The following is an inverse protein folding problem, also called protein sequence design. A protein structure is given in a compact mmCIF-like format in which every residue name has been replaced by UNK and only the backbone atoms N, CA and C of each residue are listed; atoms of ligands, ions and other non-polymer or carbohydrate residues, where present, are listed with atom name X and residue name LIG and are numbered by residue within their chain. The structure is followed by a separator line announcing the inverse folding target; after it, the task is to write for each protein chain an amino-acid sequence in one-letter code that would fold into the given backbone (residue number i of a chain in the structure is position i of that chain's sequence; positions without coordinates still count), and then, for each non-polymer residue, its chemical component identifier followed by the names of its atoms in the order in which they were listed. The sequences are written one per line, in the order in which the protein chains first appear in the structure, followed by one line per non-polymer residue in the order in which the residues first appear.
data_IF_414575569435
#
_entry.id   IF_414575569435
#
_cell.length_a   1.000
_cell.length_b   1.000
_cell.length_c   1.000
_cell.angle_alpha   90.00
_cell.angle_beta   90.00
_cell.angle_gamma   90.00
#
_symmetry.space_group_name_H-M   'P 1'
#
loop_
_entity.id
_entity.type
_entity.pdbx_description
1 polymer ?
#
# COMPACT_ATOMS: atom_id res chain seq x y z
N UNK A 1 -25.16 -2.97 -5.95
CA UNK A 1 -25.09 -4.49 -6.41
C UNK A 1 -25.77 -6.00 -5.52
N UNK A 2 -26.77 -5.39 -5.05
CA UNK A 2 -27.98 -6.57 -4.65
C UNK A 2 -27.69 -7.13 -3.48
N UNK A 3 -26.57 -6.47 -2.60
CA UNK A 3 -26.36 -6.81 -1.39
C UNK A 3 -27.34 -6.01 -0.51
N UNK A 4 -27.96 -6.33 0.52
CA UNK A 4 -28.69 -6.20 1.60
C UNK A 4 -28.71 -7.06 3.03
N UNK A 5 -29.13 -6.68 4.03
CA UNK A 5 -29.60 -7.46 5.65
C UNK A 5 -29.75 -8.75 5.36
N UNK A 6 -30.32 -9.54 4.09
CA UNK A 6 -30.84 -10.59 4.31
C UNK A 6 -29.21 -11.11 3.20
N UNK A 7 -28.93 -10.68 2.59
CA UNK A 7 -27.76 -11.08 1.85
C UNK A 7 -26.38 -10.20 1.97
N UNK A 8 -26.46 -10.50 3.07
CA UNK A 8 -24.96 -9.60 3.28
C UNK A 8 -23.71 -9.39 2.67
N UNK A 9 -22.89 -8.41 1.90
CA UNK A 9 -21.55 -8.72 1.42
C UNK A 9 -20.87 -9.45 2.32
N UNK A 10 -20.15 -10.83 1.64
CA UNK A 10 -18.97 -12.17 2.33
C UNK A 10 -17.53 -11.87 2.16
N UNK A 11 -17.12 -11.32 2.69
CA UNK A 11 -15.18 -11.28 1.87
C UNK A 11 -14.60 -11.59 3.41
N UNK A 12 -13.49 -11.50 2.73
CA UNK A 12 -12.15 -12.11 3.77
C UNK A 12 -11.06 -11.32 3.94
N UNK A 13 -10.41 -10.77 4.60
CA UNK A 13 -9.27 -9.74 4.95
C UNK A 13 -8.36 -10.47 5.39
N UNK A 14 -7.38 -10.53 4.47
CA UNK A 14 -6.12 -11.29 4.79
C UNK A 14 -5.08 -10.37 5.42
N UNK A 15 -4.17 -10.57 5.92
CA UNK A 15 -3.22 -10.19 6.81
C UNK A 15 -2.22 -11.02 7.42
N UNK A 16 -0.93 -10.65 7.35
CA UNK A 16 0.21 -11.37 8.31
C UNK A 16 0.17 -10.96 10.06
N UNK A 17 0.42 -11.89 10.50
CA UNK A 17 0.56 -11.18 11.80
C UNK A 17 0.96 -10.75 12.18
N UNK A 18 0.81 -9.53 12.80
CA UNK A 18 1.40 -8.71 13.63
C UNK A 18 0.83 -7.31 14.68
N UNK A 19 0.21 -7.12 15.21
CA UNK A 19 -0.69 -6.58 16.61
C UNK A 19 -0.93 -5.69 15.66
N UNK A 20 -0.53 -4.44 15.37
CA UNK A 20 -1.21 -3.43 14.78
C UNK A 20 -1.71 -3.50 13.27
N UNK A 21 -1.67 -4.52 12.57
CA UNK A 21 -2.32 -5.22 11.22
C UNK A 21 -3.65 -6.00 11.47
N UNK A 22 -3.65 -6.78 12.86
CA UNK A 22 -4.99 -7.08 13.51
C UNK A 22 -5.82 -6.18 13.90
N UNK A 23 -5.35 -4.85 14.83
CA UNK A 23 -6.02 -4.05 15.02
C UNK A 23 -6.85 -3.04 14.23
N UNK A 24 -6.20 -3.13 12.62
CA UNK A 24 -6.45 -2.28 11.62
C UNK A 24 -7.51 -3.37 11.19
N UNK A 25 -7.15 -4.23 10.74
CA UNK A 25 -8.07 -5.43 10.15
C UNK A 25 -9.62 -5.52 11.00
N UNK A 26 -9.56 -5.63 12.69
CA UNK A 26 -10.72 -5.19 13.38
C UNK A 26 -11.66 -4.30 12.81
N UNK A 27 -10.91 -3.24 12.70
CA UNK A 27 -11.43 -1.55 13.02
C UNK A 27 -12.15 -1.29 11.58
N UNK A 28 -11.47 -1.95 10.23
CA UNK A 28 -12.32 -1.89 9.05
C UNK A 28 -13.79 -3.22 8.78
N UNK A 29 -13.12 -4.62 9.97
CA UNK A 29 -14.35 -5.03 9.69
C UNK A 29 -15.58 -4.26 10.45
N UNK A 30 -15.02 -3.98 11.24
CA UNK A 30 -16.27 -3.12 12.25
C UNK A 30 -16.71 -2.24 11.56
N UNK A 31 -16.33 -1.14 11.44
CA UNK A 31 -16.87 0.12 9.99
C UNK A 31 -17.27 -0.73 9.03
N UNK A 32 -16.90 -1.34 8.29
CA UNK A 32 -17.68 -2.17 6.89
C UNK A 32 -19.09 -2.99 7.51
N UNK A 33 -18.90 -3.40 8.98
CA UNK A 33 -20.29 -4.46 9.33
C UNK A 33 -21.07 -3.05 9.91
N UNK A 34 -20.71 -2.08 10.08
CA UNK A 34 -21.65 -0.87 10.76
C UNK A 34 -22.45 -0.20 9.77
N UNK A 35 -21.46 0.29 8.35
CA UNK A 35 -21.82 1.15 7.61
C UNK A 35 -22.91 0.63 6.10
N UNK A 36 -22.11 -1.18 5.78
CA UNK A 36 -22.51 -1.88 4.65
C UNK A 36 -23.38 -2.97 5.20
N UNK A 37 -23.87 -3.67 6.02
CA UNK A 37 -23.59 -4.65 6.64
C UNK A 37 -23.14 -5.84 6.33
N UNK A 38 -22.01 -5.22 6.04
CA UNK A 38 -20.78 -6.61 5.54
C UNK A 38 -20.68 -7.34 6.50
N UNK A 39 -20.65 -8.75 5.83
CA UNK A 39 -20.04 -10.11 7.23
C UNK A 39 -18.44 -10.00 6.64
N UNK A 40 -17.42 -9.73 7.54
CA UNK A 40 -15.99 -9.85 7.20
C UNK A 40 -15.46 -10.41 7.97
N UNK A 41 -14.83 -11.53 7.65
CA UNK A 41 -13.78 -12.96 7.76
C UNK A 41 -12.13 -12.34 8.17
N UNK A 42 -11.74 -12.36 9.02
CA UNK A 42 -10.30 -12.11 9.04
C UNK A 42 -9.32 -13.53 9.49
N UNK A 43 -8.89 -13.65 8.22
CA UNK A 43 -7.65 -14.46 7.96
C UNK A 43 -5.94 -14.19 8.35
N UNK A 44 -5.33 -14.76 9.43
CA UNK A 44 -4.11 -14.70 9.66
C UNK A 44 -2.67 -15.45 9.41
N UNK A 45 -2.09 -15.25 8.84
CA UNK A 45 -1.09 -16.16 8.87
C UNK A 45 0.65 -15.74 9.12
N UNK A 46 1.70 -16.20 9.42
CA UNK A 46 3.14 -15.81 9.90
C UNK A 46 3.41 -15.20 8.53
N UNK A 47 4.23 -14.39 8.08
CA UNK A 47 4.57 -13.55 7.42
C UNK A 47 5.57 -14.43 6.45
N UNK A 48 6.16 -15.45 6.15
CA UNK A 48 6.58 -15.78 5.22
C UNK A 48 5.81 -16.64 4.55
N UNK A 49 4.53 -17.55 5.27
CA UNK A 49 3.65 -18.07 4.89
C UNK A 49 2.17 -17.07 3.94
N UNK A 50 2.05 -15.67 4.55
CA UNK A 50 1.44 -14.77 4.28
C UNK A 50 1.64 -14.26 2.92
N UNK A 51 3.09 -14.03 2.90
CA UNK A 51 3.67 -13.70 1.33
C UNK A 51 3.32 -14.81 0.06
N UNK A 52 3.63 -16.05 0.57
CA UNK A 52 3.05 -17.10 -0.61
C UNK A 52 2.05 -17.11 -1.02
N UNK A 53 0.87 -17.04 -0.25
CA UNK A 53 -0.36 -17.51 -0.08
C UNK A 53 -0.92 -15.84 -1.16
N UNK A 54 0.02 -14.54 -0.88
CA UNK A 54 -0.52 -13.70 -1.42
C UNK A 54 0.18 -13.37 -2.69
N UNK A 55 1.39 -13.86 -2.64
CA UNK A 55 1.83 -14.51 -4.40
C UNK A 55 1.04 -14.86 -5.00
N UNK A 56 0.92 -15.73 -5.27
CA UNK A 56 -0.69 -16.83 -5.64
C UNK A 56 -1.66 -16.15 -5.78
N UNK A 57 -2.03 -15.10 -5.05
CA UNK A 57 -3.25 -14.93 -5.40
C UNK A 57 -4.50 -15.36 -4.64
N UNK A 58 -4.27 -16.05 -3.51
CA UNK A 58 -5.04 -17.10 -2.98
C UNK A 58 -5.91 -15.67 -1.49
N UNK A 59 -6.40 -14.40 -1.90
CA UNK A 59 -7.07 -13.93 -0.91
C UNK A 59 -8.37 -13.55 -2.11
N UNK A 60 -9.22 -12.85 -1.14
CA UNK A 60 -10.20 -11.73 -1.54
C UNK A 60 -9.64 -10.40 -1.49
N UNK A 61 -9.46 -9.91 -0.32
CA UNK A 61 -8.86 -9.06 -0.01
C UNK A 61 -7.10 -8.84 1.26
N UNK A 62 -6.27 -8.33 0.16
CA UNK A 62 -5.29 -8.39 1.34
C UNK A 62 -4.95 -7.45 1.85
N UNK A 63 -4.07 -7.14 2.69
CA UNK A 63 -3.28 -6.27 3.31
C UNK A 63 -1.92 -6.01 2.19
N UNK A 64 -1.77 -4.74 2.17
CA UNK A 64 -0.18 -4.30 1.66
C UNK A 64 0.16 -3.28 2.19
N UNK A 65 1.60 -2.76 2.45
CA UNK A 65 2.77 -1.84 2.79
C UNK A 65 3.42 -1.61 1.53
N UNK A 66 3.02 -0.25 1.02
CA UNK A 66 4.28 -0.25 -0.43
C UNK A 66 5.26 0.96 0.21
N UNK A 67 6.64 1.11 0.22
CA UNK A 67 7.18 2.19 0.78
C UNK A 67 8.23 2.88 -1.08
N UNK A 68 8.36 4.31 -0.66
CA UNK A 68 8.44 5.18 -1.87
C UNK A 68 9.97 4.55 -2.34
N UNK A 69 10.37 4.26 -2.92
CA UNK A 69 12.08 3.56 -2.94
C UNK A 69 12.73 4.85 -3.27
N UNK A 70 11.68 6.03 -4.00
CA UNK A 70 12.22 7.26 -4.51
C UNK A 70 11.28 8.23 -4.15
N UNK A 71 11.59 9.83 -4.65
CA UNK A 71 10.32 10.60 -4.39
C UNK A 71 9.65 11.11 -5.48
N UNK A 72 8.95 10.36 -6.20
CA UNK A 72 8.19 9.96 -7.42
C UNK A 72 6.88 9.24 -6.89
N UNK A 73 5.60 9.72 -7.50
CA UNK A 73 4.40 8.76 -7.60
C UNK A 73 4.48 7.33 -8.11
N UNK A 74 5.44 7.71 -9.26
CA UNK A 74 5.95 6.04 -9.67
C UNK A 74 6.41 5.06 -8.54
N UNK A 75 7.14 5.42 -7.44
CA UNK A 75 7.16 4.16 -6.79
C UNK A 75 6.20 3.59 -6.15
N UNK A 76 5.36 3.98 -6.11
CA UNK A 76 3.73 3.66 -5.91
C UNK A 76 3.02 3.19 -7.09
N UNK A 77 2.88 3.69 -8.25
CA UNK A 77 2.23 3.39 -9.57
C UNK A 77 2.67 2.17 -10.00
N UNK A 78 3.67 2.18 -10.59
CA UNK A 78 4.53 1.31 -10.91
C UNK A 78 4.10 -0.05 -10.66
N UNK A 79 3.70 -0.26 -9.02
CA UNK A 79 3.13 -1.63 -8.45
C UNK A 79 1.84 -2.37 -9.33
N UNK A 80 0.95 -1.18 -10.04
CA UNK A 80 -0.26 -1.54 -10.19
C UNK A 80 -0.09 -1.69 -11.56
N UNK A 81 0.64 -1.77 -12.77
CA UNK A 81 1.05 -1.91 -14.02
C UNK A 81 0.88 -3.14 -14.29
N UNK A 82 -0.35 -3.63 -15.26
CA UNK A 82 -0.82 -4.97 -15.22
C UNK A 82 0.71 -6.08 -15.94
N UNK A 83 1.44 -5.62 -16.73
CA UNK A 83 2.99 -6.48 -16.08
C UNK A 83 3.88 -6.89 -15.01
N UNK A 84 3.71 -5.90 -13.86
CA UNK A 84 4.47 -5.59 -12.48
C UNK A 84 4.35 -6.98 -11.74
N UNK A 85 5.42 -7.36 -10.98
CA UNK A 85 5.03 -8.90 -10.38
C UNK A 85 4.48 -8.21 -9.01
N UNK A 86 4.94 -6.91 -8.72
CA UNK A 86 4.20 -6.39 -7.25
C UNK A 86 2.63 -6.36 -7.43
N UNK A 87 1.65 -6.13 -8.84
CA UNK A 87 0.45 -6.30 -9.03
C UNK A 87 0.04 -8.08 -8.24
N UNK A 88 0.23 -8.12 -7.44
CA UNK A 88 -0.73 -9.31 -6.63
C UNK A 88 -2.03 -9.88 -6.96
N UNK A 89 -2.98 -8.21 -6.88
CA UNK A 89 -4.06 -8.35 -6.98
C UNK A 89 -4.28 -8.62 -8.60
N UNK A 90 -3.60 -9.24 -9.37
CA UNK A 90 -3.92 -8.94 -10.92
C UNK A 90 -5.01 -8.10 -12.17
N UNK A 91 -4.76 -7.04 -11.27
CA UNK A 91 -5.63 -5.82 -11.73
C UNK A 91 -4.84 -5.45 -13.62
N UNK A 92 -6.18 -4.99 -14.24
CA UNK A 92 -5.09 -4.88 -15.80
C UNK A 92 -6.20 -3.70 -16.43
N UNK A 93 -5.12 -2.51 -16.78
CA UNK A 93 -5.86 -1.36 -17.32
C UNK A 93 -5.06 -0.96 -18.01
N UNK A 94 -5.39 -1.38 -19.18
CA UNK A 94 -4.62 -1.13 -20.72
C UNK A 94 -4.16 0.74 -20.46
N UNK A 95 -5.31 1.79 -20.20
CA UNK A 95 -5.49 3.19 -20.13
C UNK A 95 -4.15 3.58 -19.29
N UNK A 96 -4.35 2.91 -17.87
CA UNK A 96 -3.31 2.88 -16.99
C UNK A 96 -1.94 2.60 -17.07
N UNK A 97 -2.10 1.44 -17.94
CA UNK A 97 -0.60 1.18 -18.07
C UNK A 97 0.01 2.19 -19.67
N UNK A 98 -0.44 2.86 -20.08
CA UNK A 98 -0.13 3.75 -21.18
C UNK A 98 0.36 5.15 -20.42
N UNK A 99 -0.75 5.49 -19.72
CA UNK A 99 -0.44 6.58 -18.80
C UNK A 99 0.88 6.61 -18.14
N UNK A 100 0.63 4.98 -17.34
CA UNK A 100 2.59 4.90 -16.26
C UNK A 100 3.75 5.40 -17.96
N UNK A 101 3.34 4.75 -19.19
CA UNK A 101 4.51 4.48 -19.71
C UNK A 101 5.09 5.69 -20.21
N UNK A 102 4.08 6.38 -20.65
CA UNK A 102 4.17 7.94 -21.51
C UNK A 102 4.84 8.73 -19.92
N UNK A 103 4.51 9.14 -18.95
CA UNK A 103 4.74 9.56 -17.88
C UNK A 103 6.38 9.58 -17.31
N UNK A 104 6.65 7.83 -18.18
CA UNK A 104 8.20 7.87 -17.65
C UNK A 104 9.18 8.09 -18.65
N UNK A 105 8.10 7.92 -20.06
CA UNK A 105 9.37 8.81 -21.14
C UNK A 105 8.94 10.46 -20.70
N UNK A 106 8.54 11.46 -20.25
CA UNK A 106 8.34 12.46 -19.95
C UNK A 106 8.75 13.39 -19.31
N UNK A 107 9.83 14.26 -19.88
CA UNK A 107 10.82 15.12 -19.16
C UNK A 107 9.97 16.21 -18.77
N UNK A 108 8.74 16.72 -19.22
CA UNK A 108 8.35 18.19 -18.72
C UNK A 108 7.57 17.50 -17.33
N UNK A 109 8.03 18.24 -16.25
CA UNK A 109 7.82 18.10 -15.11
C UNK A 109 6.30 17.97 -14.60
N UNK A 110 5.39 18.76 -15.25
CA UNK A 110 4.08 19.17 -15.40
C UNK A 110 3.49 18.65 -15.81
N UNK A 111 3.40 18.43 -17.07
CA UNK A 111 2.84 17.09 -18.35
C UNK A 111 2.97 15.61 -17.35
N UNK A 112 4.49 15.11 -17.02
CA UNK A 112 4.52 14.75 -16.01
C UNK A 112 3.20 14.12 -14.56
N UNK A 113 3.67 15.15 -14.11
CA UNK A 113 2.41 15.22 -12.87
C UNK A 113 1.36 15.69 -13.22
N UNK A 114 0.52 15.32 -14.22
CA UNK A 114 -0.45 15.51 -14.45
C UNK A 114 -0.91 14.00 -15.46
N UNK A 115 -0.26 13.56 -16.15
CA UNK A 115 -0.12 11.80 -16.12
C UNK A 115 -0.55 11.13 -14.71
N UNK A 116 -0.16 11.42 -14.18
CA UNK A 116 0.29 10.46 -12.86
C UNK A 116 -1.04 10.21 -12.29
N UNK A 117 -1.56 12.21 -12.18
CA UNK A 117 -2.61 12.92 -11.40
C UNK A 117 -4.01 11.58 -12.36
N UNK A 118 -4.03 12.01 -13.65
CA UNK A 118 -4.59 10.60 -14.24
C UNK A 118 -5.09 9.15 -13.80
N UNK A 119 -3.87 8.85 -14.12
CA UNK A 119 -3.40 7.40 -13.52
C UNK A 119 -4.03 7.28 -12.13
N UNK A 120 -3.93 7.98 -11.00
CA UNK A 120 -4.62 8.17 -9.79
C UNK A 120 -6.07 7.94 -9.63
N UNK A 121 -6.80 8.64 -10.66
CA UNK A 121 -7.94 9.18 -11.18
C UNK A 121 -8.77 7.78 -11.40
N UNK A 122 -7.94 6.58 -12.10
CA UNK A 122 -8.69 5.08 -12.80
C UNK A 122 -8.54 4.60 -11.63
N UNK A 123 -7.25 4.70 -10.60
CA UNK A 123 -7.39 3.51 -9.50
C UNK A 123 -8.52 4.04 -8.63
N UNK A 124 -8.89 5.18 -8.24
CA UNK A 124 -9.76 5.53 -7.75
C UNK A 124 -10.99 4.97 -7.81
N UNK A 125 -11.50 4.73 -9.29
CA UNK A 125 -12.91 4.72 -9.87
C UNK A 125 -13.01 3.23 -10.12
N UNK A 126 -11.67 2.36 -10.49
CA UNK A 126 -12.03 1.07 -10.41
C UNK A 126 -11.69 0.46 -9.35
N UNK A 127 -10.98 1.28 -8.13
CA UNK A 127 -10.40 0.41 -6.70
C UNK A 127 -9.66 -0.53 -6.79
N UNK A 128 -8.53 -0.89 -7.37
CA UNK A 128 -8.31 -1.78 -7.20
C UNK A 128 -7.02 -2.14 -5.83
N UNK A 129 -7.19 -1.18 -4.72
CA UNK A 129 -6.83 -1.11 -4.21
C UNK A 129 -7.47 -0.26 -3.20
N UNK A 130 -7.37 -0.01 -1.84
CA UNK A 130 -8.09 1.06 -0.93
C UNK A 130 -7.31 1.44 0.13
N UNK A 131 -6.70 2.54 -0.39
CA UNK A 131 -5.70 3.59 0.70
C UNK A 131 -6.07 3.70 2.12
N UNK A 132 -5.72 3.27 3.34
CA UNK A 132 -5.85 3.54 4.25
C UNK A 132 -5.37 4.76 4.99
N UNK A 133 -3.97 4.30 5.49
CA UNK A 133 -3.29 5.52 5.99
C UNK A 133 -1.31 5.67 5.35
N UNK A 134 -1.33 6.84 5.16
CA UNK A 134 0.46 6.51 6.06
C UNK A 134 1.34 6.23 6.94
N UNK A 135 1.93 4.82 6.79
CA UNK A 135 2.33 4.15 7.77
C UNK A 135 3.40 5.84 8.64
N UNK A 136 3.07 5.72 9.41
CA UNK A 136 4.93 6.86 10.54
C UNK A 136 5.67 6.22 10.77
N UNK A 137 6.68 6.48 10.61
CA UNK A 137 8.27 5.87 10.90
C UNK A 137 8.25 7.14 11.85
N UNK A 138 8.18 6.20 13.20
CA UNK A 138 8.51 6.97 14.44
C UNK A 138 10.15 5.98 15.01
N UNK A 139 10.94 6.70 15.10
CA UNK A 139 12.33 7.15 15.50
C UNK A 139 12.62 7.25 17.47
N UNK A 140 12.60 6.67 18.05
CA UNK A 140 13.60 6.76 19.43
C UNK A 140 14.93 7.09 19.41
N UNK A 141 15.33 7.93 19.39
CA UNK A 141 17.10 8.15 19.36
C UNK A 141 17.71 9.16 20.73
N UNK A 142 18.82 8.56 21.04
CA UNK A 142 19.55 8.72 22.54
C UNK A 142 20.04 10.03 21.98
N UNK A 143 19.67 11.38 22.65
CA UNK A 143 20.29 12.61 22.11
C UNK A 143 21.87 12.73 22.27
N UNK A 144 22.60 11.89 23.00
CA UNK A 144 24.37 11.79 22.71
C UNK A 144 24.52 11.11 21.11
N UNK A 145 23.53 10.74 20.22
CA UNK A 145 23.89 10.22 19.07
C UNK A 145 23.69 11.61 18.20
N UNK A 146 25.34 11.83 17.39
CA UNK A 146 24.98 12.75 16.38
C UNK A 146 25.21 12.12 15.36
N UNK A 147 24.54 12.63 13.63
CA UNK A 147 24.83 12.36 12.41
C UNK A 147 23.70 11.59 12.03
N UNK A 148 22.88 11.58 12.74
CA UNK A 148 21.50 10.86 12.27
C UNK A 148 20.46 11.54 11.42
N UNK A 149 20.26 11.43 10.24
CA UNK A 149 19.14 12.28 9.30
C UNK A 149 17.95 12.35 10.04
N UNK A 150 17.81 13.23 10.60
CA UNK A 150 16.07 13.66 10.68
C UNK A 150 15.19 13.38 9.97
N UNK A 151 15.54 14.52 8.63
CA UNK A 151 14.32 14.37 7.23
C UNK A 151 14.85 13.56 6.13
N UNK A 152 14.36 12.45 6.65
CA UNK A 152 15.28 11.06 5.83
C UNK A 152 13.88 10.72 5.30
N UNK A 153 12.45 10.79 4.30
CA UNK A 153 11.85 10.33 3.82
C UNK A 153 11.98 8.27 3.24
N UNK A 154 13.17 8.06 2.95
CA UNK A 154 13.80 6.84 2.68
C UNK A 154 14.14 6.22 3.94
N UNK A 155 14.44 6.46 4.77
CA UNK A 155 14.99 5.53 6.05
C UNK A 155 16.78 4.59 6.20
N UNK A 156 16.83 6.04 4.89
CA UNK A 156 18.22 5.45 4.94
C UNK A 156 19.00 5.88 6.09
N UNK A 157 20.14 4.89 6.75
CA UNK A 157 20.87 5.92 7.93
C UNK A 157 22.13 4.90 7.91
N UNK A 158 22.74 5.75 7.41
CA UNK A 158 24.58 5.33 7.20
C UNK A 158 25.47 5.54 8.55
N UNK A 159 25.30 4.19 8.91
CA UNK A 159 26.55 4.30 10.36
C UNK A 159 27.53 4.47 10.66
N UNK A 160 28.24 4.77 9.23
CA UNK A 160 29.66 5.70 9.87
C UNK A 160 29.84 6.95 9.61
N UNK A 161 28.35 8.36 9.40
CA UNK A 161 27.98 9.10 10.05
C UNK A 161 27.50 9.12 10.77
N UNK A 162 27.18 8.42 11.77
CA UNK A 162 26.64 8.53 13.69
C UNK A 162 28.04 8.82 14.36
N UNK A 163 28.29 9.03 15.15
CA UNK A 163 28.83 9.83 16.44
C UNK A 163 28.35 9.89 17.42
N UNK A 164 29.25 10.12 18.74
CA UNK A 164 28.55 9.92 20.42
C UNK A 164 29.06 11.39 20.18
N UNK A 165 28.22 12.18 20.75
CA UNK A 165 28.44 13.76 21.07
C UNK A 165 29.14 13.51 22.34
N UNK A 166 30.16 14.41 22.45
CA UNK A 166 30.64 14.67 24.11
C UNK A 166 30.18 16.00 24.86
#
# INVERSE_FOLDING_TARGET
AGYNEKHPLQFEIFYNKYATHEKVALALASEWKKQLGADVKLRTMEWKTYLGERNMGNFQLSRMSIDAEYNEPSAFLNSLVSTSPENVGRWKNEKFDQIIKEAQSTLNNKTRAELYRQAELIIAEEAPLIPIFYSPLIKVINPAVGGFPIHNPQDYVYTKELYIRK
#
